data_IF_397465143286
#
_entry.id   IF_397465143286
#
_cell.length_a   1.000
_cell.length_b   1.000
_cell.length_c   1.000
_cell.angle_alpha   90.00
_cell.angle_beta   90.00
_cell.angle_gamma   90.00
#
_symmetry.space_group_name_H-M   'P 1'
#
loop_
_entity.id
_entity.type
_entity.pdbx_description
1 polymer ?
#
# COMPACT_ATOMS: atom_id res chain seq x y z
N UNK A 1 -9.33 7.84 -3.92
CA UNK A 1 -9.34 6.28 -3.87
C UNK A 1 -8.44 5.70 -5.53
N UNK A 2 -7.15 5.31 -4.77
CA UNK A 2 -6.31 4.98 -5.96
C UNK A 2 -7.13 3.86 -6.36
N UNK A 3 -7.64 3.67 -7.59
CA UNK A 3 -8.98 2.86 -8.52
C UNK A 3 -8.20 1.40 -8.11
N UNK A 4 -8.88 0.24 -8.69
CA UNK A 4 -8.08 -1.20 -8.66
C UNK A 4 -7.67 -0.94 -10.09
N UNK A 5 -6.41 -2.11 -9.96
CA UNK A 5 -5.27 -2.12 -11.36
C UNK A 5 -6.00 -2.97 -12.39
N UNK A 6 -6.25 -2.95 -13.26
CA UNK A 6 -6.95 -3.38 -14.42
C UNK A 6 -6.00 -4.31 -15.05
N UNK A 7 -6.56 -5.46 -15.83
CA UNK A 7 -5.16 -6.07 -16.86
C UNK A 7 -6.33 -5.79 -18.39
N UNK A 8 -5.36 -5.12 -18.79
CA UNK A 8 -5.35 -4.64 -20.62
C UNK A 8 -4.74 -5.54 -21.40
N UNK A 9 -4.86 -5.55 -22.94
CA UNK A 9 -4.51 -6.45 -23.54
C UNK A 9 -3.57 -4.99 -24.40
N UNK A 10 -1.86 -5.19 -24.88
CA UNK A 10 -1.98 -4.60 -26.44
C UNK A 10 -1.82 -5.52 -27.10
N UNK A 11 -2.76 -4.96 -28.20
CA UNK A 11 -2.84 -5.75 -29.48
C UNK A 11 -1.48 -5.73 -30.90
N UNK A 12 -0.87 -5.15 -30.73
CA UNK A 12 0.24 -3.93 -31.49
C UNK A 12 1.41 -5.62 -30.83
N UNK A 13 1.83 -5.39 -30.06
CA UNK A 13 2.92 -6.00 -29.22
C UNK A 13 3.01 -7.57 -28.48
N UNK A 14 1.25 -7.54 -28.60
CA UNK A 14 1.15 -9.22 -28.11
C UNK A 14 1.06 -9.19 -26.59
N UNK A 15 1.41 -8.25 -25.96
CA UNK A 15 1.61 -8.07 -24.45
C UNK A 15 0.33 -7.98 -23.29
N UNK A 16 0.22 -8.25 -22.35
CA UNK A 16 -0.55 -7.83 -21.52
C UNK A 16 0.31 -6.74 -20.49
N UNK A 17 -0.65 -5.66 -19.85
CA UNK A 17 0.04 -4.54 -19.45
C UNK A 17 -1.21 -4.20 -18.03
N UNK A 18 -0.50 -3.54 -16.92
CA UNK A 18 -1.57 -3.14 -15.97
C UNK A 18 -1.73 -1.33 -16.32
N UNK A 19 -3.18 -1.23 -16.63
CA UNK A 19 -3.98 -0.10 -16.38
C UNK A 19 -4.52 0.40 -15.16
N UNK A 20 -4.51 2.22 -14.73
CA UNK A 20 -4.98 2.38 -13.68
C UNK A 20 -5.20 4.13 -14.17
N UNK A 21 -5.51 4.59 -13.01
CA UNK A 21 -6.07 5.92 -13.08
C UNK A 21 -4.97 7.07 -13.95
N UNK A 22 -3.74 6.84 -13.71
CA UNK A 22 -2.23 7.36 -14.33
C UNK A 22 -2.31 7.11 -15.76
N UNK A 23 -2.63 5.74 -16.27
CA UNK A 23 -2.52 5.94 -17.39
C UNK A 23 -3.78 5.70 -18.88
N UNK A 24 -4.85 5.69 -17.78
CA UNK A 24 -6.45 6.08 -18.20
C UNK A 24 -6.51 7.23 -18.74
N UNK A 25 -7.25 7.19 -19.66
CA UNK A 25 -7.95 8.26 -20.88
C UNK A 25 -9.39 7.54 -21.40
N UNK A 26 -10.08 8.80 -20.73
CA UNK A 26 -11.46 7.89 -20.49
C UNK A 26 -12.19 6.72 -20.14
N UNK A 27 -12.33 5.43 -21.14
CA UNK A 27 -12.42 4.18 -20.92
C UNK A 27 -10.81 3.54 -21.26
N UNK A 28 -10.31 4.08 -22.27
CA UNK A 28 -8.60 3.52 -23.02
C UNK A 28 -7.84 3.62 -21.64
N UNK A 29 -7.18 2.58 -21.89
CA UNK A 29 -5.69 2.98 -21.42
C UNK A 29 -4.17 2.88 -22.06
N UNK A 30 -3.02 3.56 -21.48
CA UNK A 30 -1.92 3.78 -22.29
C UNK A 30 -1.45 2.34 -22.09
N UNK A 31 -0.48 1.53 -23.40
CA UNK A 31 0.19 0.54 -22.98
C UNK A 31 1.84 1.39 -22.91
N UNK A 32 2.26 0.85 -21.94
CA UNK A 32 3.63 1.12 -21.75
C UNK A 32 4.77 0.30 -22.58
N UNK A 33 3.94 -0.43 -23.85
CA UNK A 33 5.19 -1.00 -24.90
C UNK A 33 4.77 -0.09 -25.81
N UNK A 34 3.95 0.11 -26.42
CA UNK A 34 3.68 1.08 -27.88
C UNK A 34 2.99 2.11 -27.84
N UNK A 35 3.01 2.68 -26.62
CA UNK A 35 2.51 4.21 -26.06
C UNK A 35 1.16 4.32 -26.15
N UNK A 36 0.42 3.35 -27.18
CA UNK A 36 -0.86 3.69 -27.49
C UNK A 36 -1.94 3.34 -26.61
N UNK A 37 -3.10 3.84 -26.95
CA UNK A 37 -4.34 4.09 -25.93
C UNK A 37 -5.12 2.86 -26.45
N UNK A 38 -5.60 1.71 -25.46
CA UNK A 38 -6.54 0.80 -26.09
C UNK A 38 -7.57 0.64 -25.04
N UNK A 39 -9.28 0.46 -25.66
CA UNK A 39 -9.38 0.17 -26.85
C UNK A 39 -9.50 1.08 -28.04
N UNK A 40 -10.03 2.24 -27.40
CA UNK A 40 -9.95 3.20 -28.42
C UNK A 40 -8.87 4.56 -28.53
N UNK A 41 -8.06 4.81 -29.42
CA UNK A 41 -7.08 5.89 -29.39
C UNK A 41 -7.85 6.95 -30.07
N UNK A 42 -7.41 8.57 -28.69
CA UNK A 42 -7.84 9.69 -28.90
C UNK A 42 -6.84 10.69 -29.70
N UNK A 43 -7.10 11.70 -30.45
CA UNK A 43 -6.18 12.59 -31.32
C UNK A 43 -5.38 13.20 -29.96
N UNK A 44 -6.16 13.95 -28.75
CA UNK A 44 -5.77 14.65 -27.59
C UNK A 44 -5.49 13.49 -26.01
N UNK A 45 -5.55 12.61 -26.33
CA UNK A 45 -4.74 11.53 -25.14
C UNK A 45 -3.36 11.73 -24.71
N UNK A 46 -2.89 11.67 -23.60
CA UNK A 46 -1.63 12.46 -23.22
C UNK A 46 -0.28 11.52 -23.46
N UNK A 47 0.56 12.39 -24.22
CA UNK A 47 1.65 11.15 -24.22
C UNK A 47 2.65 11.93 -23.83
N UNK A 48 3.83 10.95 -23.19
CA UNK A 48 4.82 11.57 -22.44
C UNK A 48 6.23 12.16 -23.26
N UNK A 49 6.58 13.38 -23.21
CA UNK A 49 7.72 13.45 -23.45
C UNK A 49 9.06 12.72 -23.95
N UNK A 50 9.74 12.78 -25.15
CA UNK A 50 10.58 11.56 -25.67
C UNK A 50 11.43 11.41 -24.40
N UNK A 51 11.87 12.40 -24.11
CA UNK A 51 13.11 11.87 -23.08
C UNK A 51 12.47 11.37 -21.82
N UNK A 52 11.46 11.59 -21.19
CA UNK A 52 10.49 10.40 -20.18
C UNK A 52 9.68 9.43 -21.13
N UNK A 53 9.28 9.32 -22.21
CA UNK A 53 9.07 7.98 -22.90
C UNK A 53 10.53 7.02 -22.84
N UNK A 54 11.64 7.45 -23.31
CA UNK A 54 12.65 6.76 -23.02
C UNK A 54 13.14 6.05 -21.24
N UNK A 55 13.04 6.64 -20.60
CA UNK A 55 13.27 6.83 -19.02
C UNK A 55 11.92 5.58 -18.73
N UNK A 56 11.21 5.82 -19.30
CA UNK A 56 9.68 4.95 -19.05
C UNK A 56 10.06 3.45 -19.61
N UNK A 57 10.61 3.37 -20.87
CA UNK A 57 10.90 2.13 -21.20
C UNK A 57 11.61 1.18 -20.92
N UNK A 58 13.30 2.34 -20.28
CA UNK A 58 14.36 1.47 -19.40
C UNK A 58 13.46 1.53 -18.33
N UNK A 59 12.56 1.51 -17.62
CA UNK A 59 11.95 1.59 -16.12
C UNK A 59 10.91 0.58 -16.36
N UNK A 60 10.43 0.25 -17.17
CA UNK A 60 9.59 -1.31 -17.72
C UNK A 60 10.95 -2.01 -17.42
N UNK A 61 11.42 -2.03 -18.31
CA UNK A 61 12.85 -3.26 -18.24
C UNK A 61 13.33 -3.61 -17.02
N UNK A 62 13.53 -2.33 -16.27
CA UNK A 62 14.27 -2.83 -14.50
C UNK A 62 13.15 -2.95 -14.18
N UNK A 63 12.39 -2.79 -14.15
CA UNK A 63 10.79 -3.07 -13.12
C UNK A 63 10.33 -4.51 -13.21
N UNK A 64 10.35 -5.17 -14.55
CA UNK A 64 10.06 -6.27 -14.95
C UNK A 64 10.66 -7.36 -14.32
N UNK A 65 12.40 -7.25 -14.31
CA UNK A 65 13.31 -7.57 -13.83
C UNK A 65 13.13 -8.05 -11.67
N UNK A 66 12.39 -6.96 -11.64
CA UNK A 66 12.21 -6.65 -10.03
C UNK A 66 11.10 -7.67 -9.78
N UNK A 67 9.58 -7.36 -10.82
CA UNK A 67 8.78 -8.62 -10.40
C UNK A 67 9.02 -9.62 -10.34
N UNK A 68 10.00 -10.06 -11.61
CA UNK A 68 10.20 -11.48 -11.43
C UNK A 68 11.30 -12.29 -10.34
N UNK A 69 11.84 -11.32 -9.82
CA UNK A 69 12.80 -11.63 -8.24
C UNK A 69 11.83 -11.68 -7.84
N UNK A 70 11.18 -10.94 -7.29
CA UNK A 70 10.36 -10.65 -6.10
C UNK A 70 8.67 -11.30 -5.97
N UNK A 71 8.18 -11.55 -7.36
CA UNK A 71 6.95 -11.70 -7.12
C UNK A 71 6.95 -13.42 -8.17
N UNK A 72 8.17 -13.83 -8.87
CA UNK A 72 7.95 -14.83 -9.44
C UNK A 72 6.98 -14.60 -11.30
N UNK A 73 6.11 -14.81 -11.01
CA UNK A 73 4.88 -14.31 -11.94
C UNK A 73 4.23 -13.24 -11.80
N UNK A 74 2.64 -12.57 -12.44
CA UNK A 74 2.26 -11.77 -12.65
C UNK A 74 2.66 -10.72 -13.64
N UNK A 75 2.05 -9.10 -13.42
CA UNK A 75 2.32 -8.36 -14.41
C UNK A 75 2.65 -7.10 -13.54
N UNK A 76 3.53 -6.20 -14.58
CA UNK A 76 3.93 -5.27 -13.94
C UNK A 76 4.22 -4.14 -15.20
N UNK A 77 3.60 -3.10 -14.74
CA UNK A 77 4.22 -1.63 -15.72
C UNK A 77 4.28 -0.34 -15.34
N UNK A 78 5.16 0.29 -15.79
CA UNK A 78 5.44 1.90 -15.25
C UNK A 78 5.39 2.66 -16.12
N UNK A 79 4.70 4.01 -15.47
CA UNK A 79 4.07 5.03 -16.19
C UNK A 79 5.23 6.83 -15.66
N UNK A 80 5.19 7.05 -16.89
CA UNK A 80 5.82 8.41 -15.98
C UNK A 80 5.27 9.72 -16.51
N UNK A 81 5.65 11.05 -16.23
CA UNK A 81 4.52 12.13 -16.58
C UNK A 81 5.74 13.37 -15.93
N UNK A 82 5.42 14.38 -16.59
CA UNK A 82 6.69 15.42 -16.23
C UNK A 82 5.46 16.45 -14.95
N UNK A 83 6.06 16.49 -14.05
CA UNK A 83 5.75 17.00 -12.70
C UNK A 83 5.46 18.65 -12.63
N UNK A 84 3.72 19.00 -12.68
CA UNK A 84 3.46 19.56 -13.70
C UNK A 84 3.99 21.20 -12.64
N UNK A 85 4.41 21.13 -11.36
CA UNK A 85 4.36 22.33 -9.94
C UNK A 85 6.13 22.69 -10.19
N UNK A 86 6.55 21.47 -10.15
CA UNK A 86 8.57 21.52 -9.98
C UNK A 86 9.30 20.92 -11.15
N UNK A 87 10.63 21.31 -11.25
CA UNK A 87 11.30 20.75 -12.34
C UNK A 87 11.70 18.89 -11.84
N UNK A 88 11.21 18.29 -12.53
CA UNK A 88 11.31 16.71 -12.41
C UNK A 88 10.30 15.78 -12.95
N UNK A 89 10.01 14.85 -12.61
CA UNK A 89 9.17 13.86 -13.35
C UNK A 89 8.09 12.70 -11.71
N UNK A 90 6.64 12.46 -12.38
CA UNK A 90 6.43 11.50 -11.32
C UNK A 90 6.70 10.48 -12.49
N UNK A 91 7.21 8.41 -11.80
CA UNK A 91 6.78 7.65 -12.01
C UNK A 91 6.20 7.08 -11.28
N UNK A 92 4.76 5.84 -11.84
CA UNK A 92 3.58 5.31 -11.20
C UNK A 92 3.91 4.01 -11.74
N UNK A 93 4.66 3.06 -10.68
CA UNK A 93 4.60 1.29 -11.03
C UNK A 93 3.76 0.54 -10.20
N UNK A 94 3.36 -0.19 -11.12
CA UNK A 94 2.27 -0.93 -10.97
C UNK A 94 2.57 -2.71 -10.61
N UNK A 95 2.66 -3.39 -9.77
CA UNK A 95 2.55 -4.72 -10.18
C UNK A 95 1.06 -5.33 -9.69
N UNK A 96 0.73 -6.25 -10.34
CA UNK A 96 -0.55 -7.09 -10.06
C UNK A 96 -0.57 -8.53 -10.08
N UNK A 97 -0.22 -9.41 -9.36
CA UNK A 97 -0.05 -10.70 -9.03
C UNK A 97 -1.90 -11.64 -8.80
N UNK A 98 -1.99 -12.27 -9.58
CA UNK A 98 -3.27 -13.40 -9.17
C UNK A 98 -2.73 -14.56 -9.56
N UNK A 99 -3.17 -15.44 -8.44
CA UNK A 99 -2.51 -16.74 -7.68
C UNK A 99 -3.51 -17.63 -7.02
N UNK A 100 -3.71 -18.87 -7.72
CA UNK A 100 -4.69 -19.87 -7.16
C UNK A 100 -3.48 -20.52 -6.19
N UNK A 101 -4.01 -20.74 -4.75
CA UNK A 101 -2.88 -21.52 -3.61
C UNK A 101 -3.20 -22.34 -3.57
N UNK A 102 -4.70 -22.56 -3.87
CA UNK A 102 -5.46 -23.96 -3.50
C UNK A 102 -6.80 -24.39 -4.69
N UNK A 103 -7.40 -25.68 -5.17
CA UNK A 103 -8.65 -25.53 -5.83
C UNK A 103 -9.56 -24.58 -5.61
N UNK A 104 -9.64 -23.74 -3.79
CA UNK A 104 -10.80 -23.32 -3.34
C UNK A 104 -10.52 -21.63 -3.03
N UNK A 105 -8.85 -21.30 -2.99
CA UNK A 105 -8.37 -20.21 -2.08
C UNK A 105 -7.63 -19.47 -3.45
N UNK A 106 -8.24 -18.16 -3.87
CA UNK A 106 -7.71 -17.05 -4.44
C UNK A 106 -6.87 -16.19 -4.06
N UNK A 107 -6.09 -15.66 -3.84
CA UNK A 107 -5.27 -14.76 -3.79
C UNK A 107 -4.90 -13.86 -5.19
N UNK A 108 -5.22 -12.50 -4.94
CA UNK A 108 -5.07 -11.27 -5.58
C UNK A 108 -4.24 -10.03 -4.69
N UNK A 109 -3.07 -9.57 -5.57
CA UNK A 109 -2.21 -8.78 -4.65
C UNK A 109 -2.37 -7.51 -6.01
N UNK A 110 -2.26 -6.36 -5.60
CA UNK A 110 -1.85 -5.21 -6.14
C UNK A 110 -1.26 -4.05 -5.70
N UNK A 111 0.04 -4.17 -6.23
CA UNK A 111 0.63 -2.92 -5.65
C UNK A 111 0.85 -1.83 -6.25
N UNK A 112 0.59 -0.52 -5.98
CA UNK A 112 0.67 1.04 -7.16
C UNK A 112 1.82 1.81 -6.23
N UNK A 113 2.65 1.87 -6.60
CA UNK A 113 4.30 2.86 -6.08
C UNK A 113 4.35 4.27 -6.73
N UNK A 114 3.53 5.35 -6.32
CA UNK A 114 3.85 6.81 -6.91
C UNK A 114 4.57 7.53 -6.16
N UNK A 115 6.07 7.78 -7.29
CA UNK A 115 7.33 8.67 -6.65
C UNK A 115 7.05 9.72 -7.76
N UNK A 116 7.07 10.52 -6.61
CA UNK A 116 7.45 12.20 -6.89
C UNK A 116 8.72 12.39 -7.29
N UNK A 117 9.58 12.59 -8.32
CA UNK A 117 11.00 13.47 -8.17
C UNK A 117 10.73 14.85 -8.42
N UNK A 118 11.33 15.98 -7.23
CA UNK A 118 11.44 16.95 -7.51
C UNK A 118 12.98 17.50 -7.44
N UNK A 119 13.48 18.25 -8.09
CA UNK A 119 14.85 18.62 -8.09
C UNK A 119 15.01 20.30 -8.20
N UNK A 120 15.51 20.47 -6.99
CA UNK A 120 16.10 21.87 -6.36
C UNK A 120 17.28 22.03 -5.89
N UNK A 121 17.46 23.16 -6.50
CA UNK A 121 19.20 23.75 -6.24
C UNK A 121 20.35 22.16 -6.02
N UNK A 122 20.40 21.36 -6.87
CA UNK A 122 21.39 19.99 -6.95
C UNK A 122 20.72 19.14 -5.34
N UNK A 123 19.28 19.13 -5.10
CA UNK A 123 18.79 18.27 -4.13
C UNK A 123 17.99 17.86 -4.81
N UNK A 124 17.99 16.63 -4.70
CA UNK A 124 16.40 15.51 -5.34
C UNK A 124 16.08 15.12 -4.14
N UNK A 125 14.74 15.80 -4.06
CA UNK A 125 13.44 14.94 -3.28
C UNK A 125 12.43 13.96 -3.87
N UNK A 126 12.61 12.99 -3.26
CA UNK A 126 11.86 11.60 -3.66
C UNK A 126 10.84 11.12 -2.67
N UNK A 127 9.47 11.60 -3.56
CA UNK A 127 8.41 11.04 -2.28
C UNK A 127 7.81 10.32 -2.86
N UNK A 128 7.64 9.13 -1.88
CA UNK A 128 7.25 7.91 -2.39
C UNK A 128 5.57 7.84 -1.70
N UNK A 129 4.50 7.16 -2.49
CA UNK A 129 3.36 6.97 -1.86
C UNK A 129 3.34 5.66 -2.15
N UNK A 130 3.09 4.33 -1.52
CA UNK A 130 2.81 3.09 -1.52
C UNK A 130 1.66 2.53 -1.04
N UNK A 131 0.57 2.22 -2.06
CA UNK A 131 -0.63 1.28 -1.76
C UNK A 131 -0.63 0.01 -2.15
N UNK A 132 -0.90 -0.71 -1.50
CA UNK A 132 -1.07 -2.25 -1.19
C UNK A 132 -2.49 -2.91 -1.42
N UNK A 133 -3.27 -3.18 -2.56
CA UNK A 133 -4.05 -4.18 -2.09
C UNK A 133 -4.82 -5.28 -2.18
N UNK A 134 -4.71 -5.79 -1.17
CA UNK A 134 -5.12 -7.37 -1.42
C UNK A 134 -6.16 -7.87 -1.48
N UNK A 135 -6.64 -8.99 -2.00
CA UNK A 135 -7.81 -9.93 -1.69
C UNK A 135 -7.70 -11.43 -1.59
N UNK A 136 -8.12 -12.04 -0.26
CA UNK A 136 -8.06 -13.45 -0.30
C UNK A 136 -9.62 -13.89 -0.60
N UNK A 137 -9.77 -14.67 -1.35
CA UNK A 137 -11.74 -15.53 -1.22
C UNK A 137 -10.99 -16.35 -1.13
N UNK A 138 -12.04 -17.23 -0.67
CA UNK A 138 -11.81 -18.89 -0.15
C UNK A 138 -13.53 -19.26 -0.32
N UNK A 139 -13.90 -20.01 -1.80
CA UNK A 139 -15.03 -20.55 -2.22
C UNK A 139 -15.72 -21.37 -1.00
N UNK A 140 -15.21 -22.43 -0.59
CA UNK A 140 -15.77 -23.10 0.13
C UNK A 140 -16.59 -23.05 1.43
N UNK A 141 -15.89 -21.43 2.16
CA UNK A 141 -16.19 -21.37 3.30
C UNK A 141 -17.05 -19.53 3.07
N UNK A 142 -17.07 -19.20 2.02
CA UNK A 142 -17.57 -17.97 1.54
C UNK A 142 -16.67 -17.01 2.10
N UNK A 143 -15.43 -17.19 2.68
CA UNK A 143 -14.94 -16.08 3.35
C UNK A 143 -13.94 -15.28 2.23
N UNK A 144 -14.25 -14.06 2.67
CA UNK A 144 -13.42 -13.29 1.43
C UNK A 144 -12.75 -11.83 2.50
N UNK A 145 -11.60 -11.94 2.35
CA UNK A 145 -10.39 -10.85 3.20
C UNK A 145 -10.24 -9.98 2.49
N UNK A 146 -10.00 -8.60 2.39
CA UNK A 146 -9.65 -7.92 1.67
C UNK A 146 -9.02 -6.54 2.52
N UNK A 147 -7.94 -6.09 2.02
CA UNK A 147 -6.86 -4.98 2.46
C UNK A 147 -7.07 -3.68 1.52
N UNK A 148 -6.66 -2.99 2.17
CA UNK A 148 -5.88 -1.59 1.53
C UNK A 148 -4.93 -0.75 2.57
N UNK A 149 -3.80 -0.81 1.98
CA UNK A 149 -3.27 -0.52 3.14
C UNK A 149 -1.84 0.73 2.08
N UNK A 150 -2.05 2.17 3.23
CA UNK A 150 -1.03 3.28 2.35
C UNK A 150 -0.26 3.35 3.45
N UNK A 151 1.08 3.61 2.53
CA UNK A 151 2.27 4.34 3.07
C UNK A 151 2.91 5.02 2.38
N UNK A 152 3.09 6.10 2.56
CA UNK A 152 4.57 7.15 2.16
C UNK A 152 5.19 7.39 2.96
N UNK A 153 5.94 8.38 2.45
CA UNK A 153 7.94 8.48 3.05
C UNK A 153 7.89 10.02 1.98
N UNK A 154 9.10 10.52 2.15
CA UNK A 154 9.89 11.88 2.07
C UNK A 154 11.31 11.21 2.34
N UNK A 155 11.65 11.05 1.20
CA UNK A 155 13.60 10.92 1.40
C UNK A 155 14.17 12.05 0.50
N UNK A 156 15.61 13.30 1.18
CA UNK A 156 15.97 13.82 0.19
C UNK A 156 17.15 13.20 0.13
N UNK A 157 18.14 13.36 -1.23
CA UNK A 157 19.23 13.11 -1.58
C UNK A 157 19.86 14.31 -2.17
N UNK A 158 20.73 14.70 -1.28
CA UNK A 158 21.90 15.71 -2.08
C UNK A 158 23.13 15.11 -2.44
N UNK A 159 23.21 15.65 -4.29
CA UNK A 159 23.85 15.33 -5.50
C UNK A 159 24.55 16.57 -5.77
N UNK A 160 26.14 16.27 -5.40
CA UNK A 160 27.41 16.44 -5.65
C UNK A 160 27.57 17.03 -7.54
N UNK A 161 27.25 16.25 -8.42
CA UNK A 161 27.63 16.26 -9.73
C UNK A 161 26.26 16.50 -10.71
N UNK A 162 26.15 17.04 -11.34
CA UNK A 162 24.78 17.66 -11.81
C UNK A 162 24.53 16.56 -12.70
N UNK A 163 25.93 16.43 -13.35
CA UNK A 163 25.86 14.94 -14.31
C UNK A 163 25.00 13.96 -13.75
N UNK A 164 25.23 13.25 -12.50
CA UNK A 164 24.36 12.19 -11.88
C UNK A 164 22.73 12.61 -12.23
N UNK A 165 22.66 13.50 -12.14
CA UNK A 165 20.72 13.77 -12.00
C UNK A 165 20.26 13.24 -13.75
N UNK A 166 21.46 13.47 -14.82
CA UNK A 166 21.09 13.41 -15.97
C UNK A 166 21.01 11.86 -16.37
N UNK A 167 21.65 11.14 -15.64
CA UNK A 167 22.08 10.01 -15.84
C UNK A 167 20.74 8.90 -15.08
N UNK A 168 20.07 8.38 -16.20
CA UNK A 168 18.87 7.51 -16.38
C UNK A 168 18.83 6.68 -15.19
N UNK A 169 20.06 6.06 -14.93
CA UNK A 169 20.38 4.84 -13.83
C UNK A 169 20.22 5.09 -12.40
N UNK A 170 20.74 6.50 -12.30
CA UNK A 170 20.72 7.34 -11.26
C UNK A 170 19.33 7.67 -10.65
N UNK A 171 18.27 7.73 -11.05
CA UNK A 171 17.17 7.77 -10.27
C UNK A 171 16.61 6.56 -10.50
N UNK A 172 16.65 5.24 -10.81
CA UNK A 172 16.17 3.98 -10.50
C UNK A 172 17.09 3.41 -10.02
N UNK A 173 17.97 4.22 -9.37
CA UNK A 173 18.16 3.14 -8.21
C UNK A 173 17.72 3.26 -7.26
N UNK A 174 17.95 4.70 -6.78
CA UNK A 174 16.88 5.28 -5.64
C UNK A 174 15.48 5.24 -5.65
N UNK A 175 14.99 5.29 -7.02
CA UNK A 175 13.42 4.85 -6.37
C UNK A 175 13.89 3.38 -6.31
N UNK A 176 14.17 2.55 -7.01
CA UNK A 176 13.98 0.77 -6.82
C UNK A 176 14.55 0.83 -5.53
N UNK A 177 15.54 1.34 -4.49
CA UNK A 177 15.70 1.11 -3.20
C UNK A 177 14.50 1.71 -2.24
N UNK A 178 13.79 2.68 -2.53
CA UNK A 178 12.41 3.35 -2.15
C UNK A 178 11.36 2.01 -2.00
N UNK A 179 11.26 1.87 -3.19
CA UNK A 179 10.19 0.79 -3.33
C UNK A 179 10.18 -0.58 -2.63
N UNK A 180 11.63 -1.36 -2.71
CA UNK A 180 12.04 -2.09 -2.03
C UNK A 180 11.53 -2.20 -0.56
N UNK A 181 12.44 -0.87 -0.13
CA UNK A 181 12.45 -0.57 1.35
C UNK A 181 10.38 -0.76 1.61
N UNK A 182 9.43 -0.32 1.14
CA UNK A 182 8.37 0.50 1.24
C UNK A 182 7.99 -1.09 1.40
N UNK A 183 7.46 -1.87 0.12
CA UNK A 183 7.31 -2.89 0.19
C UNK A 183 7.56 -4.37 1.03
N UNK A 184 8.63 -4.17 1.78
CA UNK A 184 9.13 -4.68 2.63
C UNK A 184 8.66 -4.70 3.88
N UNK A 185 8.36 -3.13 4.02
CA UNK A 185 8.00 -2.60 5.67
C UNK A 185 6.40 -3.20 5.54
N UNK A 186 5.45 -2.93 4.45
CA UNK A 186 3.91 -3.03 3.95
C UNK A 186 4.09 -4.61 4.44
N UNK A 187 4.86 -5.44 3.80
CA UNK A 187 4.33 -7.13 3.72
C UNK A 187 4.52 -7.27 5.49
N UNK A 188 5.95 -6.75 5.86
CA UNK A 188 5.98 -7.33 7.60
C UNK A 188 4.74 -6.58 8.34
N UNK A 189 3.74 -5.22 8.49
CA UNK A 189 3.24 -4.77 9.07
C UNK A 189 1.45 -5.69 8.25
N UNK A 190 1.52 -6.29 6.88
CA UNK A 190 0.42 -7.41 6.90
C UNK A 190 0.40 -8.68 7.76
N UNK A 191 1.71 -8.79 7.94
CA UNK A 191 2.31 -10.12 7.85
C UNK A 191 2.33 -10.44 9.88
N UNK A 192 2.80 -9.48 10.34
CA UNK A 192 2.71 -9.24 12.19
C UNK A 192 1.57 -8.29 12.85
N UNK A 193 1.44 -7.84 11.77
CA UNK A 193 0.60 -6.50 12.49
C UNK A 193 -1.28 -7.02 12.21
N UNK A 194 -1.60 -6.57 10.91
CA UNK A 194 -2.92 -6.57 10.65
C UNK A 194 -3.74 -8.02 10.51
N UNK A 195 -2.77 -9.14 10.12
CA UNK A 195 -3.67 -10.40 10.20
C UNK A 195 -4.08 -11.43 11.95
N UNK A 196 -2.93 -10.98 12.36
CA UNK A 196 -3.19 -10.88 14.12
C UNK A 196 -4.19 -9.86 14.64
N UNK A 197 -3.98 -8.82 14.11
CA UNK A 197 -5.04 -7.38 14.94
C UNK A 197 -6.58 -8.38 14.37
N UNK A 198 -6.45 -8.84 13.28
CA UNK A 198 -8.00 -9.11 12.70
C UNK A 198 -8.39 -10.72 13.19
N UNK A 199 -7.31 -11.34 13.88
CA UNK A 199 -7.44 -12.10 14.38
C UNK A 199 -8.42 -12.49 15.73
N UNK A 200 -7.22 -11.42 16.43
CA UNK A 200 -7.97 -10.71 17.92
C UNK A 200 -9.41 -10.14 17.56
N UNK A 201 -9.73 -9.44 17.12
CA UNK A 201 -11.18 -9.07 16.75
C UNK A 201 -11.82 -9.97 16.56
N UNK A 202 -11.97 -10.78 15.76
CA UNK A 202 -12.49 -12.36 15.36
C UNK A 202 -12.80 -13.03 16.63
N UNK A 203 -12.05 -13.36 17.30
CA UNK A 203 -12.11 -14.25 19.10
C UNK A 203 -12.57 -13.27 19.57
N UNK A 204 -12.38 -12.32 19.67
CA UNK A 204 -13.42 -11.13 20.77
C UNK A 204 -14.84 -11.03 20.85
N UNK A 205 -15.17 -11.11 19.20
CA UNK A 205 -16.55 -11.24 18.54
C UNK A 205 -17.17 -12.65 19.66
N UNK A 206 -16.69 -13.98 19.08
CA UNK A 206 -17.06 -14.95 19.34
C UNK A 206 -17.03 -15.33 20.96
N UNK A 207 -16.26 -14.45 21.59
CA UNK A 207 -16.45 -14.80 23.00
C UNK A 207 -17.53 -14.09 23.41
N UNK A 208 -17.85 -12.90 23.06
CA UNK A 208 -18.71 -12.33 23.28
C UNK A 208 -20.30 -12.94 22.85
N UNK A 209 -20.42 -13.21 21.87
CA UNK A 209 -21.61 -14.44 21.68
C UNK A 209 -21.70 -15.87 22.57
N UNK A 210 -20.52 -16.69 23.09
CA UNK A 210 -20.28 -17.10 23.90
C UNK A 210 -20.85 -16.90 25.47
N UNK A 211 -20.35 -15.20 25.93
CA UNK A 211 -20.80 -15.08 26.80
C UNK A 211 -22.42 -15.08 27.55
N UNK A 212 -23.22 -14.08 26.26
CA UNK A 212 -24.35 -14.14 26.13
C UNK A 212 -25.21 -15.39 26.44
N UNK A 213 -24.40 -16.79 25.11
CA UNK A 213 -25.71 -18.06 25.59
C UNK A 213 -24.84 -18.42 26.89
N UNK A 214 -24.11 -18.10 27.39
CA UNK A 214 -24.18 -18.26 28.87
C UNK A 214 -25.10 -18.11 29.93
N UNK A 215 -25.32 -16.51 29.83
CA UNK A 215 -26.61 -15.76 30.49
C UNK A 215 -28.04 -16.46 29.87
N UNK A 216 -27.98 -16.78 28.70
CA UNK A 216 -29.05 -17.67 28.71
C UNK A 216 -29.46 -18.85 29.08
N UNK A 217 -28.93 -19.79 29.10
CA UNK A 217 -28.71 -21.14 29.36
C UNK A 217 -28.23 -21.17 30.93
N UNK A 218 -29.15 -21.01 31.99
CA UNK A 218 -29.18 -20.90 33.14
C UNK A 218 -28.47 -22.23 34.27
N UNK A 219 -27.10 -23.00 33.66
CA UNK A 219 -26.39 -23.76 34.29
C UNK A 219 -24.89 -23.14 34.06
N UNK A 220 -24.27 -22.35 34.01
CA UNK A 220 -23.11 -21.68 34.03
C UNK A 220 -22.79 -20.37 34.64
N UNK A 221 -24.02 -20.08 35.83
CA UNK A 221 -23.64 -19.36 36.87
C UNK A 221 -22.09 -18.78 37.32
N UNK A 222 -21.31 -19.77 37.62
CA UNK A 222 -19.86 -19.67 38.10
C UNK A 222 -18.82 -18.92 36.65
N UNK A 223 -19.21 -19.30 35.50
CA UNK A 223 -18.37 -18.69 34.24
C UNK A 223 -18.64 -17.06 33.90
N UNK A 224 -20.35 -16.95 34.08
CA UNK A 224 -20.88 -15.34 33.68
C UNK A 224 -20.30 -14.56 34.92
N UNK A 225 -20.06 -15.21 36.41
CA UNK A 225 -19.53 -14.62 37.40
C UNK A 225 -17.96 -13.98 37.33
N UNK A 226 -17.29 -15.22 36.79
CA UNK A 226 -15.60 -14.99 36.53
C UNK A 226 -16.00 -13.81 35.25
N UNK A 227 -16.31 -13.52 34.24
CA UNK A 227 -16.19 -13.00 33.27
C UNK A 227 -16.37 -11.83 33.43
N UNK A 228 -17.55 -11.48 34.31
CA UNK A 228 -18.39 -10.11 34.82
C UNK A 228 -17.76 -9.83 36.20
N UNK A 229 -16.85 -10.12 36.78
CA UNK A 229 -15.80 -10.24 37.59
C UNK A 229 -14.53 -9.64 37.04
N UNK A 230 -13.82 -10.26 36.04
CA UNK A 230 -13.09 -9.85 35.15
C UNK A 230 -13.04 -8.16 34.27
N UNK A 231 -14.39 -8.23 33.98
CA UNK A 231 -14.85 -6.87 32.85
C UNK A 231 -14.87 -5.48 34.01
N UNK A 232 -15.72 -6.02 35.06
CA UNK A 232 -15.34 -5.38 36.32
C UNK A 232 -14.36 -4.71 37.02
N UNK A 233 -13.05 -5.69 36.89
CA UNK A 233 -11.60 -5.60 37.16
C UNK A 233 -11.24 -4.87 36.33
N UNK A 234 -11.46 -4.83 35.03
CA UNK A 234 -10.79 -3.92 33.80
C UNK A 234 -11.21 -2.71 34.07
N UNK A 235 -12.53 -2.30 34.27
CA UNK A 235 -12.75 -0.87 34.30
C UNK A 235 -12.39 -0.06 35.68
N UNK A 236 -12.78 -1.14 36.72
CA UNK A 236 -11.71 -0.44 37.87
C UNK A 236 -10.39 0.16 37.52
N UNK A 237 -9.75 -0.99 37.24
CA UNK A 237 -7.77 -0.64 36.86
C UNK A 237 -7.80 0.99 35.61
N UNK A 238 -8.75 0.48 35.00
CA UNK A 238 -8.74 1.58 33.69
C UNK A 238 -9.38 3.38 34.48
N UNK A 239 -10.39 3.29 35.21
CA UNK A 239 -10.37 4.47 36.51
C UNK A 239 -9.48 4.57 37.32
N UNK A 240 -8.83 3.62 37.51
CA UNK A 240 -7.28 3.70 38.80
C UNK A 240 -6.35 4.70 37.53
N UNK A 241 -5.99 3.84 36.88
CA UNK A 241 -5.23 4.70 35.95
C UNK A 241 -5.24 6.03 35.35
N UNK A 242 -6.91 6.51 35.14
CA UNK A 242 -7.14 7.97 34.89
C UNK A 242 -7.09 8.71 36.06
N UNK A 243 -7.09 8.45 36.98
CA UNK A 243 -7.09 8.89 38.20
C UNK A 243 -5.92 9.34 38.57
N UNK A 244 -4.44 8.27 37.96
CA UNK A 244 -3.06 8.74 38.55
C UNK A 244 -2.64 9.63 37.50
N UNK A 245 -3.18 9.09 36.23
CA UNK A 245 -2.59 10.01 35.12
C UNK A 245 -3.53 11.60 35.96
N UNK A 246 -4.67 11.70 35.87
CA UNK A 246 -4.70 13.47 36.24
C UNK A 246 -4.35 13.97 37.84
N UNK A 247 -3.68 12.67 38.76
CA UNK A 247 -2.89 13.45 39.68
C UNK A 247 -1.30 13.61 39.31
N UNK A 248 -0.24 12.78 38.77
CA UNK A 248 0.47 13.06 38.23
C UNK A 248 0.56 14.23 36.71
N UNK A 249 -0.06 15.10 35.75
CA UNK A 249 -0.83 16.06 35.31
C UNK A 249 -0.99 17.69 36.27
N UNK A 250 -1.45 16.96 37.35
CA UNK A 250 -1.56 18.05 38.14
C UNK A 250 -0.12 18.39 38.79
N UNK A 251 0.51 17.58 39.53
CA UNK A 251 1.70 17.75 40.31
C UNK A 251 2.83 17.93 39.34
N UNK A 252 2.34 17.91 38.21
CA UNK A 252 3.58 18.34 36.78
C UNK A 252 3.23 19.79 36.38
N UNK A 253 1.68 20.30 36.84
CA UNK A 253 1.62 21.59 36.61
C UNK A 253 1.76 22.64 38.10
N UNK A 254 1.92 21.82 38.91
CA UNK A 254 2.44 22.31 40.47
C UNK A 254 3.70 22.83 40.10
N UNK A 255 4.43 21.88 39.79
CA UNK A 255 5.53 22.17 39.62
C UNK A 255 6.53 23.18 38.56
N UNK A 256 5.36 23.38 37.68
CA UNK A 256 5.99 24.46 36.56
C UNK A 256 4.95 25.74 36.93
N UNK A 257 3.98 26.30 37.74
CA UNK A 257 4.11 27.20 38.55
C UNK A 257 4.95 27.42 39.54
N UNK A 258 6.09 27.01 40.16
CA UNK A 258 7.13 27.19 41.02
C UNK A 258 8.62 27.23 40.47
N UNK A 259 8.34 27.96 39.33
CA UNK A 259 9.17 28.09 38.74
C UNK A 259 8.84 29.39 37.86
#
# INVERSE_FOLDING_TARGET
KEGSIKINYDKEENKYYLGNMFNKEKDSYRSPYTNIYFPEHYINSYVPPEHLRTLEILYNNIFDRYRKAYYMNGLSSVYLWPNPIEDGFVACFLIKKEEIFDKETNIEWEATHLIQVNIRNLNVYYQISCTINFEIKKYNDNLLLSGNINKALENSKKVTDLYLIKDQYFHMENMGYLIECMENSLRKSIEYIYILKIQDMLNSIKHYNFTNHLTYNNSNKNISNISNSLIFSREYIQKELQTKIKQVRKKKKEKKSIF
#
